data_IF_331621819644
#
_entry.id   IF_331621819644
#
_cell.length_a   1.000
_cell.length_b   1.000
_cell.length_c   1.000
_cell.angle_alpha   90.00
_cell.angle_beta   90.00
_cell.angle_gamma   90.00
#
_symmetry.space_group_name_H-M   'P 1'
#
loop_
_entity.id
_entity.type
_entity.pdbx_description
1 polymer ?
#
# COMPACT_ATOMS: atom_id res chain seq x y z
N UNK A 1 41.02 -11.13 18.28
CA UNK A 1 41.95 -10.70 17.37
C UNK A 1 41.88 -10.37 16.28
N UNK A 2 41.37 -11.60 15.03
CA UNK A 2 40.38 -12.15 13.89
C UNK A 2 40.25 -10.76 13.14
N UNK A 3 39.51 -9.66 13.87
CA UNK A 3 38.80 -9.06 12.54
C UNK A 3 39.85 -7.25 12.14
N UNK A 4 41.16 -7.45 12.93
CA UNK A 4 41.93 -6.20 12.58
C UNK A 4 42.86 -6.65 11.33
N UNK A 5 43.02 -7.83 11.14
CA UNK A 5 43.75 -8.53 9.98
C UNK A 5 42.83 -8.42 8.81
N UNK A 6 41.51 -8.22 8.32
CA UNK A 6 40.80 -8.45 7.30
C UNK A 6 40.84 -6.99 6.93
N UNK A 7 41.08 -5.67 7.46
CA UNK A 7 40.66 -4.53 7.38
C UNK A 7 42.25 -3.92 6.89
N UNK A 8 43.61 -5.08 6.95
CA UNK A 8 44.74 -4.15 6.58
C UNK A 8 44.94 -4.91 5.03
N UNK A 9 44.01 -6.31 5.16
CA UNK A 9 44.46 -6.67 3.42
C UNK A 9 43.45 -6.07 2.71
N UNK A 10 42.63 -5.59 3.14
CA UNK A 10 41.50 -4.17 2.24
C UNK A 10 41.93 -2.93 2.19
N UNK A 11 43.35 -2.76 2.90
CA UNK A 11 44.09 -1.41 2.83
C UNK A 11 45.16 -1.17 1.69
N UNK A 12 45.96 -2.30 1.84
CA UNK A 12 47.04 -2.99 0.68
C UNK A 12 46.29 -3.16 -0.98
N UNK A 13 45.07 -3.59 -0.99
CA UNK A 13 44.84 -4.08 -2.26
C UNK A 13 44.21 -2.50 -3.03
N UNK A 14 43.65 -1.58 -2.08
CA UNK A 14 43.52 -0.07 -2.54
C UNK A 14 44.54 0.50 -2.29
N UNK A 15 45.71 0.45 -1.94
CA UNK A 15 46.80 1.18 -2.47
C UNK A 15 47.40 0.69 -3.54
N UNK A 16 47.33 -0.53 -4.02
CA UNK A 16 48.28 -1.14 -5.03
C UNK A 16 47.27 -0.55 -6.39
N UNK A 17 45.52 -0.34 -6.30
CA UNK A 17 44.77 -0.01 -7.30
C UNK A 17 45.24 2.01 -7.70
N UNK A 18 45.67 2.25 -6.39
CA UNK A 18 46.24 3.85 -6.56
C UNK A 18 47.58 4.02 -7.10
N UNK A 19 48.16 2.89 -7.51
CA UNK A 19 49.59 2.96 -7.62
C UNK A 19 49.56 3.07 -9.40
N UNK A 20 48.50 2.83 -9.55
CA UNK A 20 48.21 2.35 -11.47
C UNK A 20 48.39 3.84 -12.22
N UNK A 21 48.42 4.53 -11.44
CA UNK A 21 48.19 6.19 -12.25
C UNK A 21 49.44 6.79 -12.62
N UNK A 22 49.84 6.49 -13.89
CA UNK A 22 51.74 6.53 -14.38
C UNK A 22 52.00 8.12 -14.04
N UNK A 23 53.07 8.48 -13.56
CA UNK A 23 54.04 9.65 -13.26
C UNK A 23 55.10 9.11 -13.94
N UNK A 24 55.84 9.62 -14.64
CA UNK A 24 56.79 8.94 -15.22
C UNK A 24 58.49 9.47 -14.72
N UNK A 25 58.80 8.99 -13.75
CA UNK A 25 60.39 9.05 -13.13
C UNK A 25 60.43 9.37 -11.67
N UNK A 26 60.79 8.18 -10.85
CA UNK A 26 61.43 7.28 -10.05
C UNK A 26 61.81 5.89 -9.81
N UNK A 27 62.92 5.62 -9.85
CA UNK A 27 63.54 4.29 -9.83
C UNK A 27 63.63 4.03 -8.05
N UNK A 28 62.32 3.83 -7.62
CA UNK A 28 62.51 3.16 -6.12
C UNK A 28 61.35 1.97 -6.72
N UNK A 29 62.39 0.43 -6.01
CA UNK A 29 61.73 -0.53 -5.63
C UNK A 29 60.30 -1.29 -6.37
N UNK A 30 60.64 -2.15 -7.18
CA UNK A 30 59.26 -2.82 -8.07
C UNK A 30 58.96 -3.56 -6.90
N UNK A 31 57.72 -3.56 -6.36
CA UNK A 31 57.00 -4.95 -5.54
C UNK A 31 56.67 -6.43 -6.54
N UNK A 32 57.08 -6.98 -6.62
CA UNK A 32 56.75 -8.00 -7.88
C UNK A 32 56.01 -8.90 -7.69
N UNK A 33 54.36 -8.67 -8.16
CA UNK A 33 53.43 -9.87 -8.13
C UNK A 33 54.03 -10.82 -9.25
N UNK A 34 54.31 -11.93 -9.04
CA UNK A 34 54.17 -13.08 -9.10
C UNK A 34 53.06 -13.86 -9.33
N UNK A 35 52.46 -13.94 -10.31
CA UNK A 35 50.81 -15.47 -10.47
C UNK A 35 51.77 -16.35 -10.45
N UNK A 36 51.36 -17.66 -9.90
CA UNK A 36 51.52 -18.87 -9.86
C UNK A 36 51.11 -19.61 -10.99
N UNK A 37 51.45 -20.53 -11.77
CA UNK A 37 50.34 -21.18 -12.84
C UNK A 37 48.95 -22.22 -11.71
N UNK A 38 49.50 -22.32 -10.14
CA UNK A 38 48.48 -22.89 -9.51
C UNK A 38 47.44 -21.99 -9.09
N UNK A 39 47.18 -20.92 -9.41
CA UNK A 39 46.37 -20.09 -8.98
C UNK A 39 46.76 -19.33 -7.37
N UNK A 40 47.79 -19.71 -7.04
CA UNK A 40 48.17 -18.76 -5.27
C UNK A 40 48.79 -17.50 -6.03
N UNK A 41 48.87 -16.49 -5.24
CA UNK A 41 48.74 -15.12 -5.40
C UNK A 41 50.41 -14.88 -4.07
N UNK A 42 51.60 -14.83 -4.55
CA UNK A 42 52.76 -14.62 -3.31
C UNK A 42 53.07 -13.22 -3.22
N UNK A 43 53.12 -12.33 -2.29
CA UNK A 43 53.34 -11.14 -1.90
C UNK A 43 54.70 -11.78 -0.91
N UNK A 44 55.92 -11.08 -2.08
CA UNK A 44 57.37 -11.14 -1.03
C UNK A 44 57.23 -9.55 -0.71
N UNK A 45 57.43 -9.25 0.47
CA UNK A 45 58.04 -8.31 1.34
C UNK A 45 59.89 -8.16 1.16
N UNK A 46 60.06 -7.50 0.26
CA UNK A 46 61.79 -7.49 0.63
C UNK A 46 62.09 -7.55 1.93
N UNK A 47 62.99 -8.45 2.57
CA UNK A 47 62.54 -7.65 4.09
C UNK A 47 64.66 -6.92 4.48
N UNK A 48 64.52 -5.82 4.70
CA UNK A 48 65.24 -5.03 5.23
C UNK A 48 65.21 -4.53 6.70
N UNK A 49 64.23 -5.30 7.46
CA UNK A 49 63.55 -5.11 8.79
C UNK A 49 64.32 -6.43 9.22
N UNK A 50 65.67 -6.21 10.05
CA UNK A 50 66.09 -7.56 10.91
C UNK A 50 65.15 -7.34 12.24
N UNK A 51 64.47 -8.71 12.19
CA UNK A 51 63.72 -9.14 13.35
C UNK A 51 61.88 -10.34 13.14
N UNK A 52 61.98 -9.86 11.45
CA UNK A 52 60.99 -10.44 11.36
C UNK A 52 61.01 -11.79 10.62
N UNK A 53 61.10 -12.75 11.14
CA UNK A 53 60.51 -14.31 10.88
C UNK A 53 59.27 -14.21 9.56
N UNK A 54 59.56 -14.12 8.12
CA UNK A 54 58.76 -13.82 7.57
C UNK A 54 57.79 -14.86 7.44
N UNK A 55 56.05 -14.16 8.25
CA UNK A 55 55.15 -15.40 8.03
C UNK A 55 54.60 -15.49 6.23
N UNK A 56 54.94 -16.77 5.91
CA UNK A 56 54.27 -16.48 4.50
C UNK A 56 52.46 -16.59 4.95
N UNK A 57 51.73 -15.52 4.24
CA UNK A 57 50.17 -16.09 4.13
C UNK A 57 49.84 -16.20 2.71
N UNK A 58 49.47 -18.12 2.89
CA UNK A 58 48.75 -18.40 1.77
C UNK A 58 47.39 -17.50 1.39
N UNK A 59 47.30 -16.92 0.13
CA UNK A 59 46.07 -16.24 -0.54
C UNK A 59 45.21 -17.31 -0.98
N UNK A 60 43.81 -17.29 -0.53
CA UNK A 60 42.96 -17.92 -1.43
C UNK A 60 42.92 -18.26 -3.20
N UNK A 61 43.13 -19.08 -3.56
CA UNK A 61 43.39 -19.03 -4.99
C UNK A 61 42.08 -18.40 -5.65
N UNK A 62 42.11 -17.45 -6.71
CA UNK A 62 41.22 -16.84 -7.55
C UNK A 62 39.98 -17.65 -7.54
N UNK A 63 39.87 -19.25 -7.74
CA UNK A 63 39.00 -20.00 -7.85
C UNK A 63 38.43 -20.51 -6.80
N UNK A 64 39.19 -20.40 -5.48
CA UNK A 64 38.64 -20.57 -4.14
C UNK A 64 37.55 -19.20 -3.75
N UNK A 65 38.33 -18.04 -4.22
CA UNK A 65 37.28 -16.97 -4.30
C UNK A 65 36.26 -17.08 -5.00
N UNK A 66 36.07 -17.10 -6.28
CA UNK A 66 35.16 -17.39 -7.01
C UNK A 66 34.26 -18.24 -6.40
N UNK A 67 34.72 -19.55 -5.95
CA UNK A 67 33.31 -20.34 -5.20
C UNK A 67 33.11 -19.60 -3.94
N UNK A 68 33.74 -19.10 -3.12
CA UNK A 68 33.00 -18.50 -1.73
C UNK A 68 31.93 -17.09 -2.15
N UNK A 69 32.45 -16.46 -3.32
CA UNK A 69 31.75 -15.44 -3.67
C UNK A 69 30.22 -15.95 -4.53
N UNK A 70 30.33 -17.03 -4.85
CA UNK A 70 29.07 -18.13 -5.93
C UNK A 70 28.35 -18.53 -4.56
N UNK A 71 28.86 -18.91 -3.09
CA UNK A 71 28.25 -19.47 -2.48
C UNK A 71 27.64 -18.17 -1.22
N UNK A 72 28.00 -17.25 -1.22
CA UNK A 72 27.69 -16.04 -0.71
C UNK A 72 26.06 -15.58 -1.56
N UNK A 73 26.41 -15.07 -3.06
CA UNK A 73 25.32 -14.55 -3.48
C UNK A 73 23.80 -16.26 -3.51
N UNK A 74 24.52 -17.27 -3.49
CA UNK A 74 23.45 -18.16 -3.54
C UNK A 74 22.64 -18.10 -2.35
N UNK A 75 23.29 -17.80 -0.99
CA UNK A 75 22.71 -17.68 0.56
C UNK A 75 22.06 -16.02 0.38
N UNK A 76 22.75 -15.18 -0.07
CA UNK A 76 21.53 -14.21 0.12
C UNK A 76 20.58 -13.88 -0.98
N UNK A 77 20.36 -14.64 -2.48
CA UNK A 77 19.12 -15.35 -2.82
C UNK A 77 18.14 -16.03 -1.88
N UNK A 78 18.66 -16.70 -1.31
CA UNK A 78 17.77 -18.25 -0.23
C UNK A 78 17.07 -16.77 0.87
N UNK A 79 18.32 -15.91 0.82
CA UNK A 79 17.45 -15.13 2.48
C UNK A 79 16.84 -14.34 1.97
N UNK A 80 17.13 -13.60 0.17
CA UNK A 80 16.06 -12.93 -0.09
C UNK A 80 14.59 -13.31 -0.14
N UNK A 81 14.62 -14.58 -0.69
CA UNK A 81 13.26 -15.60 -0.51
C UNK A 81 12.60 -15.56 0.57
N UNK A 82 13.73 -15.69 1.88
CA UNK A 82 12.61 -15.98 2.95
C UNK A 82 11.88 -14.78 3.47
N UNK A 83 13.29 -13.40 3.28
CA UNK A 83 12.30 -12.05 3.59
C UNK A 83 11.22 -11.83 2.96
N UNK A 84 11.00 -12.42 1.63
CA UNK A 84 9.73 -11.78 0.33
C UNK A 84 8.69 -12.80 1.25
N UNK A 85 8.70 -13.78 1.65
CA UNK A 85 7.69 -14.50 2.42
C UNK A 85 7.04 -14.16 3.46
N UNK A 86 8.18 -13.78 4.49
CA UNK A 86 8.10 -13.00 5.58
C UNK A 86 7.21 -11.72 5.32
N UNK A 87 7.70 -10.99 4.45
CA UNK A 87 6.83 -9.67 4.37
C UNK A 87 5.06 -9.93 4.02
N UNK A 88 5.51 -11.11 3.28
CA UNK A 88 3.58 -11.21 3.01
C UNK A 88 2.91 -11.99 4.34
N UNK A 89 3.81 -12.69 5.11
CA UNK A 89 3.13 -13.51 5.58
C UNK A 89 2.45 -12.33 6.67
N UNK A 90 3.24 -11.11 6.93
CA UNK A 90 3.39 -9.91 8.21
C UNK A 90 2.72 -8.89 8.16
N UNK A 91 2.11 -8.72 6.16
CA UNK A 91 2.01 -7.07 5.69
C UNK A 91 0.71 -6.82 6.35
N UNK A 92 0.79 -5.75 6.97
CA UNK A 92 -0.08 -4.80 7.42
C UNK A 92 -1.26 -4.41 6.50
N UNK A 93 -1.11 -3.79 5.37
CA UNK A 93 -2.07 -3.79 4.26
C UNK A 93 -1.44 -3.94 3.06
N UNK A 94 -2.12 -3.73 1.75
CA UNK A 94 -1.93 -4.02 0.73
C UNK A 94 -0.61 -3.13 -0.25
N UNK A 95 -0.56 -2.28 0.78
CA UNK A 95 1.01 -1.59 0.14
C UNK A 95 2.05 -2.10 1.19
N UNK A 96 2.23 -2.83 1.76
CA UNK A 96 3.39 -4.11 2.32
C UNK A 96 3.73 -4.75 1.73
N UNK A 97 2.30 -5.37 1.40
CA UNK A 97 2.75 -6.71 0.24
C UNK A 97 3.23 -6.37 -1.17
N UNK A 98 2.84 -5.12 -1.72
CA UNK A 98 3.51 -4.71 -2.89
C UNK A 98 4.73 -4.36 -2.67
N UNK A 99 5.45 -3.45 -1.36
CA UNK A 99 6.55 -3.72 -1.56
C UNK A 99 7.46 -4.40 -1.17
N UNK A 100 7.14 -5.14 -0.38
CA UNK A 100 7.80 -6.44 -0.51
C UNK A 100 7.67 -7.67 -1.22
N UNK A 101 7.10 -7.70 -2.33
CA UNK A 101 6.75 -8.32 -3.65
C UNK A 101 8.05 -8.06 -4.46
N UNK A 102 8.80 -8.90 -4.69
CA UNK A 102 10.03 -8.45 -6.17
C UNK A 102 9.67 -8.64 -7.50
N UNK A 103 8.47 -9.95 -7.61
CA UNK A 103 8.00 -10.17 -8.87
C UNK A 103 7.04 -9.25 -9.67
N UNK A 104 6.44 -8.11 -8.50
CA UNK A 104 5.47 -7.33 -8.57
C UNK A 104 3.78 -8.03 -7.85
N UNK A 105 2.78 -7.60 -7.69
CA UNK A 105 1.90 -7.87 -7.30
C UNK A 105 0.47 -7.57 -8.24
N UNK A 106 -0.49 -8.25 -8.13
CA UNK A 106 -1.24 -8.58 -8.69
C UNK A 106 -2.92 -7.92 -8.02
N UNK A 107 -3.74 -7.19 -8.79
CA UNK A 107 -4.90 -6.81 -8.03
C UNK A 107 -5.52 -8.13 -7.52
N UNK A 108 -6.06 -8.38 -6.93
CA UNK A 108 -6.65 -9.92 -6.16
C UNK A 108 -7.23 -9.43 -4.62
N UNK A 109 -7.79 -11.31 -4.57
CA UNK A 109 -7.86 -11.02 -2.87
C UNK A 109 -6.52 -11.82 -2.04
N UNK A 110 -5.76 -10.60 -0.90
CA UNK A 110 -4.97 -11.42 -0.22
C UNK A 110 -5.62 -10.83 1.41
N UNK A 111 -4.59 -11.90 2.21
CA UNK A 111 -4.57 -11.36 3.06
C UNK A 111 -3.83 -10.87 3.85
N UNK A 112 -3.46 -9.59 4.88
CA UNK A 112 -3.38 -9.22 5.45
C UNK A 112 -3.18 -9.05 7.26
N UNK A 113 -2.31 -8.66 8.21
CA UNK A 113 -2.34 -8.75 9.58
C UNK A 113 -1.82 -7.55 10.29
N UNK A 114 -3.09 -6.55 10.35
CA UNK A 114 -3.85 -4.95 10.60
C UNK A 114 -2.56 -4.95 12.20
N UNK A 115 -2.03 -4.22 12.22
CA UNK A 115 -1.73 -4.23 13.25
C UNK A 115 -2.16 -3.33 14.43
N UNK A 116 -2.86 -3.61 15.73
CA UNK A 116 -3.26 -2.83 17.03
C UNK A 116 -2.86 -1.49 17.36
N UNK A 117 -3.19 -0.64 17.77
CA UNK A 117 -3.00 0.71 18.18
C UNK A 117 -1.99 0.38 19.61
N UNK A 118 -0.90 0.83 19.18
CA UNK A 118 0.03 0.54 19.44
C UNK A 118 1.51 0.02 18.44
N UNK A 119 1.27 -0.78 17.41
CA UNK A 119 2.36 -1.30 16.43
C UNK A 119 2.17 -2.58 16.64
N UNK A 120 2.35 -2.83 17.80
CA UNK A 120 2.08 -4.87 17.69
C UNK A 120 1.53 -5.18 17.06
N UNK A 121 2.28 -6.42 16.33
CA UNK A 121 2.13 -7.52 15.50
C UNK A 121 0.81 -8.57 16.27
N UNK A 122 -0.41 -8.86 15.29
CA UNK A 122 -1.04 -9.57 16.51
C UNK A 122 -1.57 -10.53 15.26
N UNK A 123 -0.70 -11.56 15.11
CA UNK A 123 -1.12 -12.83 14.08
C UNK A 123 -2.40 -13.62 14.21
N UNK A 124 -3.17 -12.87 14.72
CA UNK A 124 -4.69 -13.61 15.34
C UNK A 124 -5.99 -12.78 14.74
N UNK A 125 -5.28 -11.33 14.27
CA UNK A 125 -6.24 -10.43 13.57
C UNK A 125 -5.95 -10.04 12.09
N UNK A 126 -5.63 -11.14 11.23
CA UNK A 126 -5.51 -11.60 9.78
C UNK A 126 -6.98 -10.84 9.27
N UNK A 127 -7.15 -10.44 8.23
CA UNK A 127 -8.23 -9.61 7.39
C UNK A 127 -7.93 -10.25 6.00
N UNK A 128 -9.44 -10.77 5.37
CA UNK A 128 -9.20 -10.59 3.96
C UNK A 128 -9.57 -9.31 3.16
N UNK A 129 -8.84 -8.99 1.93
CA UNK A 129 -9.48 -7.88 1.80
C UNK A 129 -8.95 -8.15 0.49
N UNK A 130 -9.52 -7.15 -0.64
CA UNK A 130 -9.16 -6.88 -2.05
C UNK A 130 -8.32 -5.54 -2.52
N UNK A 131 -7.12 -6.15 -2.84
CA UNK A 131 -5.79 -5.52 -3.03
C UNK A 131 -6.23 -4.48 -4.37
N UNK A 132 -6.36 -3.45 -4.74
CA UNK A 132 -6.17 -3.38 -6.39
C UNK A 132 -4.77 -2.47 -6.48
N UNK A 133 -3.97 -2.79 -7.37
CA UNK A 133 -2.83 -2.53 -7.72
C UNK A 133 -3.31 -1.56 -8.84
N UNK A 134 -3.22 -0.35 -8.86
CA UNK A 134 -3.07 0.44 -9.91
C UNK A 134 -2.22 1.73 -9.67
N UNK A 135 -1.42 2.77 -10.85
CA UNK A 135 -0.12 3.56 -10.78
C UNK A 135 0.87 3.21 -9.82
N UNK A 136 1.28 2.20 -9.93
CA UNK A 136 2.40 2.09 -9.07
C UNK A 136 2.22 2.04 -7.73
N UNK A 137 0.48 1.36 -7.60
CA UNK A 137 0.70 1.66 -5.85
C UNK A 137 -0.72 0.81 -5.75
N UNK A 138 -0.56 0.02 -4.57
CA UNK A 138 -1.51 -1.25 -3.68
C UNK A 138 -2.12 -0.42 -3.04
N UNK A 139 -3.85 -0.77 -3.34
CA UNK A 139 -4.85 -0.19 -2.26
C UNK A 139 -5.66 -1.24 -1.70
N UNK A 140 -5.57 -0.54 -0.42
CA UNK A 140 -7.02 -2.00 0.16
C UNK A 140 -8.18 -1.22 0.09
N UNK A 141 -9.36 -1.86 -0.72
CA UNK A 141 -10.70 -1.46 -1.10
C UNK A 141 -11.30 -1.87 0.19
N UNK A 142 -11.98 -0.52 0.60
CA UNK A 142 -13.29 -0.78 1.84
C UNK A 142 -14.37 -1.07 1.37
N UNK A 143 -14.55 -0.25 0.24
CA UNK A 143 -15.84 -0.49 -0.53
C UNK A 143 -16.10 -0.68 -1.68
N UNK A 144 -17.00 -1.17 -2.45
CA UNK A 144 -17.12 -1.43 -3.37
C UNK A 144 -18.64 -2.08 -4.17
N UNK A 145 -19.56 -0.82 -5.12
CA UNK A 145 -20.78 -0.59 -5.45
C UNK A 145 -20.56 -1.22 -7.27
N UNK A 146 -21.51 -1.67 -8.00
CA UNK A 146 -20.94 -2.07 -9.36
C UNK A 146 -22.14 -2.65 -10.38
N UNK A 147 -23.14 -3.22 -9.56
CA UNK A 147 -23.89 -4.04 -10.10
C UNK A 147 -25.34 -3.76 -9.31
N UNK A 148 -25.07 -3.69 -8.08
CA UNK A 148 -26.14 -4.13 -6.89
C UNK A 148 -26.55 -5.18 -6.46
N UNK A 149 -25.76 -6.23 -6.17
CA UNK A 149 -25.64 -7.75 -6.26
C UNK A 149 -26.14 -7.58 -5.11
N UNK A 150 -25.27 -6.68 -4.23
CA UNK A 150 -25.10 -6.70 -2.84
C UNK A 150 -26.06 -5.72 -2.14
N UNK A 151 -27.34 -6.12 -1.34
CA UNK A 151 -27.97 -4.65 -0.51
C UNK A 151 -27.27 -4.37 0.61
N UNK A 152 -27.04 -2.25 0.65
CA UNK A 152 -26.71 -1.96 1.58
C UNK A 152 -27.86 -1.62 2.39
N UNK A 153 -29.25 -1.65 1.74
CA UNK A 153 -30.18 -1.46 2.36
C UNK A 153 -30.47 -1.97 3.26
N UNK A 154 -31.30 -1.65 4.54
CA UNK A 154 -31.58 -2.43 5.86
C UNK A 154 -30.83 -3.40 6.40
N UNK A 155 -29.43 -2.69 6.74
CA UNK A 155 -28.16 -3.39 7.36
C UNK A 155 -28.07 -2.72 9.04
N UNK A 156 -27.72 -3.57 9.56
CA UNK A 156 -27.72 -3.02 11.48
C UNK A 156 -26.81 -2.56 11.34
N UNK A 157 -26.78 -2.10 12.91
CA UNK A 157 -25.53 -1.07 13.31
C UNK A 157 -23.82 -2.64 13.27
N UNK A 158 -24.33 -3.58 13.88
CA UNK A 158 -23.67 -4.70 13.85
C UNK A 158 -23.32 -5.40 12.11
N UNK A 159 -24.21 -5.31 11.16
CA UNK A 159 -23.61 -5.81 10.06
C UNK A 159 -22.59 -4.87 9.35
N UNK A 160 -22.58 -3.14 9.95
CA UNK A 160 -21.94 -2.10 9.11
C UNK A 160 -20.43 -2.49 9.79
N UNK A 161 -20.68 -2.82 10.84
CA UNK A 161 -19.28 -2.97 12.07
C UNK A 161 -18.43 -4.09 11.90
N UNK A 162 -19.28 -5.03 11.29
CA UNK A 162 -18.78 -6.23 10.92
C UNK A 162 -18.06 -6.61 9.24
N UNK A 163 -19.15 -5.81 8.63
CA UNK A 163 -18.82 -6.42 7.28
C UNK A 163 -19.54 -6.78 6.63
N UNK A 164 -20.04 -6.99 5.07
CA UNK A 164 -21.23 -7.80 4.50
C UNK A 164 -20.49 -7.69 2.92
N UNK A 165 -21.09 -8.35 2.12
CA UNK A 165 -21.13 -8.67 0.73
C UNK A 165 -19.98 -9.72 0.30
N UNK A 166 -19.32 -9.47 -0.63
CA UNK A 166 -18.71 -10.38 -1.23
C UNK A 166 -17.10 -9.37 -1.78
N UNK A 167 -15.79 -10.20 -1.29
CA UNK A 167 -14.59 -9.05 -1.68
C UNK A 167 -14.51 -9.05 -2.94
N UNK A 168 -14.74 -10.01 -3.50
CA UNK A 168 -14.59 -9.91 -5.52
C UNK A 168 -15.73 -9.21 -6.12
N UNK A 169 -16.78 -8.55 -5.46
CA UNK A 169 -17.81 -8.20 -6.30
C UNK A 169 -18.16 -6.88 -4.97
N UNK A 170 -19.46 -7.13 -4.78
CA UNK A 170 -19.65 -5.43 -3.97
C UNK A 170 -19.78 -5.70 -2.57
N UNK A 171 -18.79 -5.28 -1.51
CA UNK A 171 -18.82 -5.23 -0.01
C UNK A 171 -18.65 -4.30 0.61
N UNK A 172 -18.67 -4.16 1.79
CA UNK A 172 -18.41 -3.16 2.73
C UNK A 172 -17.72 -3.58 3.87
N UNK A 173 -16.39 -3.45 3.75
CA UNK A 173 -15.07 -4.15 4.51
C UNK A 173 -15.62 -4.06 5.98
N UNK A 174 -16.34 -3.59 6.60
CA UNK A 174 -16.97 -3.76 8.31
C UNK A 174 -15.91 -2.39 8.77
N UNK A 175 -17.11 -1.77 9.93
CA UNK A 175 -16.06 -0.30 10.50
C UNK A 175 -15.61 -0.68 11.04
N UNK A 176 -15.03 -1.73 12.22
CA UNK A 176 -13.93 -2.27 12.92
C UNK A 176 -12.93 -2.26 11.86
N UNK A 177 -13.18 -3.02 10.97
CA UNK A 177 -11.58 -3.26 10.04
C UNK A 177 -11.45 -2.02 9.94
N UNK A 178 -12.03 -1.22 9.24
CA UNK A 178 -12.05 -0.05 8.48
C UNK A 178 -11.20 0.75 9.95
N UNK A 179 -11.42 0.81 11.28
CA UNK A 179 -11.29 1.75 11.74
C UNK A 179 -9.53 0.76 12.55
N UNK A 180 -9.63 -0.53 12.75
CA UNK A 180 -8.08 -1.08 12.27
C UNK A 180 -7.28 -0.58 11.77
N UNK A 181 -7.32 -0.68 10.35
CA UNK A 181 -6.91 -0.52 9.49
C UNK A 181 -5.96 1.12 9.27
N UNK A 182 -7.19 2.18 9.42
CA UNK A 182 -6.53 3.81 9.49
C UNK A 182 -5.98 4.35 10.64
N UNK A 183 -5.95 3.53 11.65
CA UNK A 183 -5.25 3.74 12.94
C UNK A 183 -3.93 3.55 13.49
N UNK A 184 -3.81 2.31 11.99
CA UNK A 184 -2.22 1.45 12.30
C UNK A 184 -1.26 2.46 11.54
N UNK A 185 -1.70 3.85 11.10
CA UNK A 185 -0.80 4.76 10.58
C UNK A 185 -1.60 6.13 10.00
N UNK A 186 -0.48 6.25 8.85
CA UNK A 186 -1.51 7.55 7.97
C UNK A 186 -2.07 7.14 6.86
N UNK A 187 -3.67 7.33 6.63
CA UNK A 187 -3.77 6.72 5.51
C UNK A 187 -3.99 7.82 4.65
N UNK A 188 -4.68 7.80 3.34
CA UNK A 188 -5.22 8.15 2.52
C UNK A 188 -6.18 7.55 1.73
N UNK A 189 -7.19 8.33 1.61
CA UNK A 189 -8.48 7.30 0.89
C UNK A 189 -8.36 8.24 -0.71
N UNK A 190 -9.24 7.10 -1.51
CA UNK A 190 -9.18 7.38 -3.04
C UNK A 190 -10.68 7.04 -3.27
N UNK A 191 -11.26 7.53 -3.75
CA UNK A 191 -12.78 7.39 -4.08
C UNK A 191 -12.75 7.57 -5.87
N UNK A 192 -13.42 6.49 -6.03
CA UNK A 192 -13.71 6.51 -7.67
C UNK A 192 -15.11 7.02 -7.73
N UNK A 193 -15.57 7.37 -8.15
CA UNK A 193 -17.14 7.38 -8.63
C UNK A 193 -17.68 7.58 -10.10
N UNK A 194 -18.35 6.67 -10.66
CA UNK A 194 -19.21 6.65 -12.17
C UNK A 194 -20.84 7.02 -11.89
N UNK A 195 -21.16 8.13 -12.73
CA UNK A 195 -22.46 8.44 -12.27
C UNK A 195 -23.32 6.80 -13.21
N UNK A 196 -24.32 6.84 -13.06
CA UNK A 196 -25.52 5.89 -13.62
C UNK A 196 -25.42 6.35 -15.05
N UNK A 197 -25.60 6.05 -16.31
CA UNK A 197 -26.12 6.76 -17.31
C UNK A 197 -27.32 5.89 -17.75
N UNK A 198 -28.01 5.48 -16.95
CA UNK A 198 -29.35 5.52 -16.87
C UNK A 198 -30.43 6.25 -15.90
N UNK A 199 -30.08 6.54 -14.90
CA UNK A 199 -30.81 7.73 -14.16
C UNK A 199 -30.26 8.99 -14.02
N UNK A 200 -29.23 9.04 -15.22
CA UNK A 200 -29.19 10.70 -15.62
C UNK A 200 -30.25 11.55 -16.72
N UNK A 201 -30.62 12.31 -15.90
CA UNK A 201 -31.54 13.15 -17.65
C UNK A 201 -30.28 14.01 -17.99
N UNK A 202 -29.19 13.85 -17.23
CA UNK A 202 -27.92 14.94 -18.38
C UNK A 202 -27.85 14.09 -19.86
N UNK A 203 -27.80 14.80 -20.74
CA UNK A 203 -27.52 14.64 -22.55
C UNK A 203 -25.79 14.39 -22.16
N UNK A 204 -25.16 15.12 -21.47
CA UNK A 204 -23.64 14.90 -21.19
C UNK A 204 -23.26 13.69 -20.00
N UNK A 205 -22.51 12.26 -20.89
CA UNK A 205 -21.96 11.22 -20.05
C UNK A 205 -21.02 12.35 -18.71
N UNK A 206 -21.37 11.83 -17.57
CA UNK A 206 -20.73 12.56 -16.52
C UNK A 206 -19.15 12.18 -16.58
N UNK A 207 -17.90 12.13 -16.79
CA UNK A 207 -16.65 11.47 -16.60
C UNK A 207 -16.64 10.68 -15.12
N UNK A 208 -15.63 9.71 -15.24
CA UNK A 208 -15.26 8.89 -13.97
C UNK A 208 -14.42 10.46 -13.08
N UNK A 209 -14.72 10.01 -11.75
CA UNK A 209 -14.52 11.16 -11.20
C UNK A 209 -13.63 10.49 -10.37
N UNK A 210 -12.41 10.97 -9.82
CA UNK A 210 -11.77 10.75 -8.82
C UNK A 210 -12.10 11.96 -7.31
N UNK A 211 -11.88 11.59 -6.32
CA UNK A 211 -11.90 12.65 -5.32
C UNK A 211 -10.72 11.88 -4.35
N UNK A 212 -9.82 12.42 -3.45
CA UNK A 212 -8.79 12.21 -2.95
C UNK A 212 -8.48 12.84 -1.01
N UNK A 213 -8.37 12.32 -0.37
CA UNK A 213 -7.86 13.03 1.30
C UNK A 213 -7.06 12.53 1.55
N UNK A 214 -5.90 13.62 1.78
CA UNK A 214 -4.46 13.03 2.33
C UNK A 214 -4.43 12.44 3.07
N UNK A 215 -5.56 12.46 4.49
CA UNK A 215 -5.89 11.95 5.49
C UNK A 215 -6.94 11.22 5.29
N UNK A 216 -7.53 9.90 6.01
CA UNK A 216 -8.72 9.14 6.19
C UNK A 216 -8.51 8.20 7.63
N UNK A 217 -9.28 8.74 8.41
CA UNK A 217 -9.10 8.26 9.63
C UNK A 217 -10.97 7.82 10.28
N UNK A 218 -11.26 6.57 10.58
CA UNK A 218 -12.76 6.13 11.35
C UNK A 218 -12.13 6.26 13.06
N UNK A 219 -13.15 6.79 13.61
CA UNK A 219 -12.78 6.29 15.12
C UNK A 219 -13.01 4.85 15.36
N UNK A 220 -13.24 4.56 17.09
CA UNK A 220 -13.70 3.45 17.32
C UNK A 220 -14.96 3.41 17.71
N UNK A 221 -15.85 2.51 18.00
CA UNK A 221 -17.27 2.05 17.87
C UNK A 221 -17.87 2.71 19.27
N UNK A 222 -17.32 3.15 20.31
CA UNK A 222 -17.51 4.05 21.27
C UNK A 222 -17.77 5.42 21.23
N UNK A 223 -16.73 6.11 20.14
CA UNK A 223 -17.20 7.29 19.44
C UNK A 223 -17.57 7.10 17.80
N UNK A 224 -18.78 6.27 18.20
CA UNK A 224 -19.72 6.07 16.65
C UNK A 224 -19.20 6.24 15.41
N UNK A 225 -18.05 5.11 15.14
CA UNK A 225 -16.95 5.24 13.90
C UNK A 225 -16.85 6.78 13.21
N UNK A 226 -16.59 7.67 14.07
CA UNK A 226 -16.48 9.24 13.51
C UNK A 226 -15.47 9.45 12.56
N UNK A 227 -15.97 10.08 11.50
CA UNK A 227 -15.24 10.18 10.03
C UNK A 227 -14.50 11.87 10.34
N UNK A 228 -12.86 11.30 10.21
CA UNK A 228 -12.25 12.22 10.09
C UNK A 228 -11.22 12.75 8.54
N UNK A 229 -11.34 12.89 7.72
CA UNK A 229 -11.00 13.56 6.62
C UNK A 229 -10.07 14.52 6.50
N UNK A 230 -8.66 14.53 5.87
CA UNK A 230 -7.62 15.60 5.45
C UNK A 230 -8.21 16.74 4.36
N UNK A 231 -7.21 16.88 3.57
CA UNK A 231 -7.13 17.98 2.70
C UNK A 231 -7.52 17.23 1.18
N UNK A 232 -8.93 18.06 0.47
CA UNK A 232 -9.13 17.32 -0.56
C UNK A 232 -8.34 17.81 -2.16
N UNK A 233 -8.14 16.47 -3.07
CA UNK A 233 -7.72 16.91 -4.26
C UNK A 233 -8.73 16.05 -5.10
N UNK A 234 -9.27 16.34 -6.34
CA UNK A 234 -10.00 15.71 -7.14
C UNK A 234 -10.11 16.06 -8.46
N UNK A 235 -10.57 15.50 -9.38
CA UNK A 235 -11.41 15.93 -10.89
C UNK A 235 -12.24 16.77 -11.08
N UNK A 236 -13.04 16.78 -9.74
CA UNK A 236 -13.90 18.01 -10.00
C UNK A 236 -13.77 19.06 -8.80
N UNK A 237 -13.97 20.08 -9.06
CA UNK A 237 -13.83 21.14 -8.42
C UNK A 237 -14.36 21.91 -6.92
N UNK A 238 -15.20 20.57 -6.06
CA UNK A 238 -16.30 21.06 -5.48
C UNK A 238 -15.79 19.25 -4.52
N UNK A 239 -15.85 19.29 -2.89
CA UNK A 239 -15.33 18.52 -2.17
C UNK A 239 -16.58 18.01 -1.87
N UNK A 240 -17.37 16.58 -2.05
CA UNK A 240 -18.40 16.17 -1.95
C UNK A 240 -18.76 14.95 -0.65
N UNK A 241 -17.26 15.27 0.19
CA UNK A 241 -17.50 14.64 1.36
C UNK A 241 -17.10 15.25 2.64
N UNK A 242 -16.77 16.99 2.67
CA UNK A 242 -16.31 18.10 3.08
C UNK A 242 -17.19 17.81 4.35
N UNK A 243 -18.82 17.95 4.12
CA UNK A 243 -19.83 18.27 4.99
C UNK A 243 -20.29 16.50 6.14
N UNK A 244 -19.25 15.47 6.02
CA UNK A 244 -19.31 14.40 6.55
C UNK A 244 -18.36 14.14 7.05
N UNK A 245 -17.01 15.26 7.18
CA UNK A 245 -15.92 15.21 8.26
C UNK A 245 -16.67 15.79 9.67
N UNK A 246 -15.86 15.04 10.73
CA UNK A 246 -16.25 15.20 12.02
C UNK A 246 -17.91 14.23 12.21
N UNK A 247 -18.48 13.48 11.59
CA UNK A 247 -19.56 13.11 11.29
C UNK A 247 -19.77 11.86 12.37
N UNK A 248 -20.54 11.21 12.55
CA UNK A 248 -20.84 10.15 13.39
C UNK A 248 -21.38 8.75 12.01
N UNK A 249 -20.92 7.75 12.47
CA UNK A 249 -21.75 6.79 11.51
C UNK A 249 -23.12 6.34 11.64
N UNK A 250 -23.85 6.29 10.60
CA UNK A 250 -25.43 6.00 10.87
C UNK A 250 -25.61 5.33 9.93
N UNK A 251 -25.89 3.64 10.83
CA UNK A 251 -26.31 2.64 9.31
C UNK A 251 -27.58 2.62 9.00
N UNK A 252 -28.80 3.35 9.35
CA UNK A 252 -29.75 3.78 8.99
C UNK A 252 -29.69 5.23 8.97
N UNK A 253 -29.76 5.99 8.01
CA UNK A 253 -29.93 7.40 8.20
C UNK A 253 -31.48 8.16 8.20
N UNK A 254 -31.67 8.68 9.61
CA UNK A 254 -33.16 8.81 9.36
C UNK A 254 -33.96 9.90 8.78
N UNK A 255 -34.74 9.62 8.09
CA UNK A 255 -36.01 10.53 7.86
C UNK A 255 -37.07 9.45 7.43
N UNK A 256 -37.82 8.78 7.79
CA UNK A 256 -39.09 8.55 7.26
C UNK A 256 -40.47 9.23 6.83
N UNK A 257 -40.17 10.69 7.22
CA UNK A 257 -41.59 12.11 6.88
C UNK A 257 -41.67 12.01 5.57
N UNK A 258 -40.73 11.24 4.33
CA UNK A 258 -41.14 11.41 2.95
C UNK A 258 -40.48 10.47 2.15
N UNK A 259 -40.75 8.90 1.73
CA UNK A 259 -40.56 7.81 1.42
C UNK A 259 -40.79 8.21 -0.05
N UNK A 260 -41.19 9.26 -0.56
CA UNK A 260 -41.46 9.49 -2.08
C UNK A 260 -40.25 10.44 -2.52
N UNK A 261 -39.67 11.55 -1.86
CA UNK A 261 -38.17 12.37 -2.19
C UNK A 261 -36.90 11.13 -2.60
N UNK A 262 -36.51 11.65 -3.63
CA UNK A 262 -35.52 11.29 -4.10
C UNK A 262 -34.50 11.26 -3.09
N UNK A 263 -34.09 12.28 -2.24
CA UNK A 263 -33.44 12.14 -1.35
C UNK A 263 -33.45 11.11 0.02
N UNK A 264 -34.67 10.52 0.04
CA UNK A 264 -34.54 9.88 0.73
C UNK A 264 -34.25 8.47 0.56
N UNK A 265 -34.41 8.23 -0.98
CA UNK A 265 -33.65 6.23 -1.83
C UNK A 265 -32.31 7.29 -1.51
N UNK A 266 -31.65 8.69 -1.75
CA UNK A 266 -30.08 8.58 -1.68
C UNK A 266 -29.74 8.01 -0.52
N UNK A 267 -30.32 8.21 1.07
CA UNK A 267 -30.36 8.27 1.96
C UNK A 267 -30.29 6.10 2.51
N UNK A 268 -30.67 5.64 2.09
CA UNK A 268 -31.06 3.75 1.77
C UNK A 268 -29.57 3.84 2.07
N UNK A 269 -28.58 3.69 3.41
CA UNK A 269 -27.86 2.72 3.65
C UNK A 269 -26.77 3.34 4.87
N UNK A 270 -25.76 2.55 5.62
CA UNK A 270 -25.23 3.56 6.09
C UNK A 270 -24.44 4.51 6.00
N UNK A 271 -24.06 5.20 6.38
CA UNK A 271 -22.66 6.10 5.75
C UNK A 271 -22.62 7.69 7.20
N UNK A 272 -21.67 8.02 7.03
CA UNK A 272 -21.22 9.37 7.85
C UNK A 272 -22.05 10.65 7.72
N UNK A 273 -23.63 10.42 7.25
CA UNK A 273 -24.44 11.35 6.74
C UNK A 273 -24.80 12.68 8.03
N UNK A 274 -24.54 13.40 7.38
CA UNK A 274 -24.74 14.72 7.83
C UNK A 274 -26.32 15.25 7.89
N UNK A 275 -26.78 15.28 6.81
CA UNK A 275 -27.81 15.81 6.00
C UNK A 275 -28.12 15.19 4.92
N UNK A 276 -29.85 15.23 4.15
CA UNK A 276 -30.24 14.61 3.44
C UNK A 276 -29.75 14.30 1.74
N UNK A 277 -28.96 15.60 2.24
CA UNK A 277 -28.46 16.05 0.67
C UNK A 277 -27.09 15.50 0.39
N UNK A 278 -26.74 15.55 1.15
CA UNK A 278 -25.31 15.07 0.90
C UNK A 278 -24.81 13.58 0.19
N UNK A 279 -23.88 13.51 -0.43
CA UNK A 279 -23.26 12.43 -1.20
C UNK A 279 -23.37 11.38 0.00
N UNK A 280 -24.09 9.80 -0.48
CA UNK A 280 -24.28 9.07 -0.11
C UNK A 280 -24.03 7.88 -0.90
N UNK A 281 -22.28 7.31 -0.81
CA UNK A 281 -22.20 6.08 -2.08
C UNK A 281 -22.16 5.06 -1.68
N UNK A 282 -23.12 4.68 0.24
CA UNK A 282 -23.93 3.51 0.31
C UNK A 282 -25.68 3.85 -0.08
N UNK A 283 -25.72 4.59 -0.97
CA UNK A 283 -27.18 4.83 -1.13
C UNK A 283 -27.69 3.70 -1.82
N UNK A 284 -28.87 3.90 -2.96
CA UNK A 284 -29.66 3.17 -3.53
C UNK A 284 -28.55 2.75 -4.96
N UNK A 285 -28.96 1.13 -5.50
CA UNK A 285 -28.21 1.06 -6.95
C UNK A 285 -29.17 1.08 -7.60
N UNK A 286 -29.63 1.81 -8.54
CA UNK A 286 -30.36 1.54 -9.82
C UNK A 286 -30.35 0.58 -11.16
N UNK A 287 -30.93 0.05 -11.19
CA UNK A 287 -30.69 -1.04 -11.96
C UNK A 287 -30.26 -0.69 -13.79
N UNK A 288 -29.70 -1.69 -14.40
CA UNK A 288 -29.23 -1.09 -15.54
C UNK A 288 -30.12 -0.67 -16.74
N UNK A 289 -31.31 -1.13 -16.16
CA UNK A 289 -32.60 -0.53 -17.52
C UNK A 289 -32.75 0.95 -16.95
N UNK A 290 -32.60 0.94 -15.78
CA UNK A 290 -33.36 2.82 -15.14
C UNK A 290 -34.53 2.42 -15.24
N UNK A 291 -35.46 1.05 -14.74
CA UNK A 291 -36.28 0.61 -14.11
C UNK A 291 -36.91 1.41 -13.21
N UNK A 292 -36.11 1.24 -11.98
CA UNK A 292 -36.37 2.12 -10.60
C UNK A 292 -35.58 3.90 -10.55
N UNK A 293 -35.07 4.33 -11.68
CA UNK A 293 -34.71 5.85 -11.34
C UNK A 293 -35.75 6.50 -10.75
N UNK A 294 -35.38 7.44 -9.85
CA UNK A 294 -36.94 8.25 -9.23
C UNK A 294 -36.94 9.27 -10.65
N UNK A 295 -38.22 8.75 -11.20
CA UNK A 295 -38.90 10.38 -11.60
C UNK A 295 -38.71 11.79 -11.33
N UNK A 296 -37.42 12.65 -11.37
CA UNK A 296 -37.57 13.94 -11.19
C UNK A 296 -38.26 14.99 -11.27
N UNK A 297 -38.60 15.82 -10.79
CA UNK A 297 -38.93 17.00 -11.67
C UNK A 297 -38.21 18.09 -11.94
N UNK A 298 -38.61 18.70 -13.18
CA UNK A 298 -37.52 19.47 -14.35
C UNK A 298 -36.34 20.65 -13.29
N UNK A 299 -36.85 21.15 -12.04
CA UNK A 299 -36.26 21.57 -11.57
C UNK A 299 -35.69 21.15 -10.32
N UNK A 300 -35.19 20.53 -9.92
CA UNK A 300 -34.12 20.06 -8.94
C UNK A 300 -32.69 19.63 -9.69
N UNK A 301 -31.88 20.03 -9.09
CA UNK A 301 -29.87 20.12 -9.38
C UNK A 301 -30.03 18.67 -10.17
N UNK A 302 -29.12 18.44 -11.06
CA UNK A 302 -28.37 17.08 -11.61
C UNK A 302 -27.92 16.52 -10.05
N UNK A 303 -28.89 16.27 -9.16
CA UNK A 303 -28.35 15.55 -8.11
C UNK A 303 -27.80 13.95 -8.90
N UNK A 304 -26.32 13.40 -8.15
CA UNK A 304 -26.09 12.34 -8.82
C UNK A 304 -27.12 11.09 -8.31
N UNK A 305 -27.83 10.90 -9.23
CA UNK A 305 -29.60 10.14 -9.55
C UNK A 305 -28.95 8.32 -9.15
N UNK A 306 -27.66 8.48 -9.03
CA UNK A 306 -27.77 6.82 -8.66
C UNK A 306 -25.74 7.31 -9.27
N UNK A 307 -25.50 5.85 -8.39
CA UNK A 307 -23.48 5.77 -9.05
C UNK A 307 -24.08 4.20 -9.81
N UNK A 308 -23.26 4.36 -11.12
CA UNK A 308 -22.77 2.73 -11.81
C UNK A 308 -21.97 2.43 -11.18
N UNK A 309 -20.81 2.92 -10.62
CA UNK A 309 -19.51 2.46 -9.78
C UNK A 309 -19.41 3.54 -8.87
N UNK A 310 -18.81 2.66 -7.86
CA UNK A 310 -18.15 3.32 -6.49
C UNK A 310 -17.43 2.61 -6.26
N UNK A 311 -16.25 2.91 -5.78
CA UNK A 311 -14.70 2.22 -5.11
C UNK A 311 -14.55 3.09 -4.25
N UNK A 312 -14.29 2.37 -3.16
CA UNK A 312 -13.31 3.06 -1.90
C UNK A 312 -12.66 2.56 -1.72
N UNK A 313 -11.31 3.32 -1.31
CA UNK A 313 -9.81 2.44 -1.08
C UNK A 313 -8.76 3.00 -0.20
N UNK A 314 -8.52 2.81 -0.02
CA UNK A 314 -6.56 3.54 1.48
C UNK A 314 -5.66 2.82 1.07
N UNK A 315 -5.07 3.61 1.44
CA UNK A 315 -3.52 3.06 1.23
C UNK A 315 -2.32 3.98 2.12
N UNK A 316 -1.43 3.34 2.78
CA UNK A 316 -0.46 4.06 3.72
C UNK A 316 0.29 5.31 3.03
N UNK A 317 -0.22 6.67 3.55
CA UNK A 317 0.35 7.33 2.85
C UNK A 317 2.09 7.51 3.83
N UNK A 318 3.06 7.36 2.83
CA UNK A 318 4.90 7.60 2.65
C UNK A 318 4.54 9.02 3.34
N UNK A 319 5.47 8.93 4.86
CA UNK A 319 5.92 10.25 5.23
C UNK A 319 6.79 10.88 4.13
N UNK A 320 7.01 11.65 3.30
CA UNK A 320 8.19 12.41 2.72
C UNK A 320 9.05 12.63 3.38
N UNK A 321 10.51 11.64 3.54
CA UNK A 321 11.79 11.42 4.10
C UNK A 321 12.16 13.34 3.56
#
# INVERSE_FOLDING_TARGET
MATKGWVFVLFAIIAAEATNTSAPGSTTERDVCMEGNDGHTMFIFNDDLPGFAGRYWNLPSRGSMERLQQSMDQQNNSLSEVRNLLGKLTAKDCGEIYRSSKDGMDSGLYTIYPRSAGGEFNSSASLRVFCRVEDGRAWTVIQRRQDGSVSFYNRTWEDYSRGFGNLSGEFWLGNDNIHLLTNQGRYMLNVKLEVSKYCTKSPFKLPVSYMQYDKFSVENAQAMYKLHLGSYTGTRGCDFLQFQNGWKFVPKPGNPLNPRSSCYLHNMGGFWVRRPDTLNPNGFYYNKDGSDCPKLSRNKWPGILGFGFVEMRISERSNSI
#
